data_IF_744679180528
#
_entry.id   IF_744679180528
#
_cell.length_a   1.000
_cell.length_b   1.000
_cell.length_c   1.000
_cell.angle_alpha   90.00
_cell.angle_beta   90.00
_cell.angle_gamma   90.00
#
_symmetry.space_group_name_H-M   'P 1'
#
loop_
_entity.id
_entity.type
_entity.pdbx_description
1 polymer ?
#
# COMPACT_ATOMS: atom_id res chain seq x y z
N UNK A 1 0.43 -14.93 6.70
CA UNK A 1 -0.77 -15.67 6.41
C UNK A 1 -1.07 -16.69 7.86
N UNK A 2 -2.31 -16.93 8.23
CA UNK A 2 -2.15 -17.94 9.11
C UNK A 2 -2.73 -19.35 8.62
N UNK A 3 -2.31 -20.49 8.83
CA UNK A 3 -3.31 -21.81 8.29
C UNK A 3 -3.79 -22.42 9.69
N UNK A 4 -4.54 -23.04 9.96
CA UNK A 4 -5.11 -23.93 10.91
C UNK A 4 -6.00 -25.47 9.74
N UNK A 5 -5.28 -26.19 10.48
CA UNK A 5 -6.04 -27.41 10.14
C UNK A 5 -7.01 -28.36 11.50
N UNK A 6 -7.69 -29.30 10.70
CA UNK A 6 -8.89 -29.67 11.60
C UNK A 6 -8.19 -30.94 12.28
N UNK A 7 -7.15 -31.14 12.47
CA UNK A 7 -6.02 -32.00 12.95
C UNK A 7 -5.49 -31.00 14.10
N UNK A 8 -5.47 -29.57 14.73
CA UNK A 8 -5.60 -28.67 15.11
C UNK A 8 -4.19 -28.19 15.42
N UNK A 9 -3.21 -28.52 13.63
CA UNK A 9 -1.94 -27.80 13.48
C UNK A 9 -2.13 -26.30 13.05
N UNK A 10 -1.18 -25.20 13.35
CA UNK A 10 -1.40 -24.02 13.09
C UNK A 10 -0.01 -23.50 12.82
N UNK A 11 0.08 -23.34 11.33
CA UNK A 11 1.55 -22.16 10.67
C UNK A 11 1.09 -21.31 11.15
N UNK A 12 2.14 -19.97 10.59
CA UNK A 12 2.39 -18.23 10.44
C UNK A 12 3.40 -18.13 9.65
N UNK A 13 2.88 -17.56 8.11
CA UNK A 13 3.83 -17.04 7.57
C UNK A 13 3.99 -15.12 7.54
N UNK A 14 5.14 -14.97 7.85
CA UNK A 14 5.37 -13.24 7.42
C UNK A 14 5.57 -12.72 6.12
N UNK A 15 5.21 -11.77 5.62
CA UNK A 15 5.45 -10.96 4.51
C UNK A 15 6.32 -9.54 4.88
N UNK A 16 7.66 -9.72 4.51
CA UNK A 16 8.24 -8.45 4.67
C UNK A 16 8.90 -8.15 3.76
N UNK A 17 8.49 -8.21 1.93
CA UNK A 17 9.04 -7.74 1.16
C UNK A 17 8.26 -7.48 -0.27
N UNK A 18 7.10 -8.06 0.02
CA UNK A 18 5.68 -7.67 -1.22
C UNK A 18 4.78 -6.27 -0.27
N UNK A 19 4.41 -5.67 -1.18
CA UNK A 19 3.17 -5.06 -1.23
C UNK A 19 1.88 -5.56 0.17
N UNK A 20 1.75 -4.79 0.97
CA UNK A 20 0.28 -5.45 1.28
C UNK A 20 -1.24 -5.17 0.65
N UNK A 21 -1.44 -7.00 0.83
CA UNK A 21 -2.87 -6.67 0.21
C UNK A 21 -4.10 -6.02 0.99
N UNK A 22 -4.74 -5.03 0.23
CA UNK A 22 -5.64 -4.19 0.68
C UNK A 22 -6.79 -4.99 0.50
N UNK A 23 -8.18 -4.30 1.21
CA UNK A 23 -9.74 -4.49 1.28
C UNK A 23 -9.61 -5.38 -0.29
N UNK A 24 -10.31 -6.79 0.54
CA UNK A 24 -11.06 -7.38 -1.14
C UNK A 24 -10.05 -7.64 -2.15
N UNK A 25 -8.59 -7.66 -1.73
CA UNK A 25 -7.68 -8.06 -2.39
C UNK A 25 -7.24 -6.93 -3.77
N UNK A 26 -7.67 -5.81 -3.20
CA UNK A 26 -7.93 -4.71 -4.33
C UNK A 26 -6.83 -4.16 -3.23
N UNK A 27 -5.09 -3.25 -4.16
CA UNK A 27 -3.81 -2.29 -3.49
C UNK A 27 -4.61 -1.55 -3.04
N UNK A 28 -3.74 -0.56 -2.16
CA UNK A 28 -4.03 0.24 -1.57
C UNK A 28 -4.28 1.97 -2.67
N UNK A 29 -5.13 2.87 -2.52
CA UNK A 29 -4.90 4.24 -3.02
C UNK A 29 -3.38 4.49 -2.69
N UNK A 30 -2.62 4.55 -3.73
CA UNK A 30 -1.09 5.37 -4.00
C UNK A 30 -0.82 6.42 -2.88
N UNK A 31 -1.78 7.79 -3.17
CA UNK A 31 -1.57 8.34 -2.13
C UNK A 31 -1.70 8.26 -0.47
N UNK A 32 -2.53 7.22 -0.14
CA UNK A 32 -2.21 6.32 1.31
C UNK A 32 -1.21 6.23 1.53
N UNK A 33 -0.68 5.72 1.04
CA UNK A 33 1.00 5.54 0.94
C UNK A 33 2.06 6.87 1.05
N UNK A 34 1.67 7.62 0.58
CA UNK A 34 2.52 9.08 0.53
C UNK A 34 2.01 9.75 1.71
N UNK A 35 0.78 9.84 2.35
CA UNK A 35 0.69 9.98 3.52
C UNK A 35 1.12 9.41 4.56
N UNK A 36 1.19 8.14 4.38
CA UNK A 36 1.70 7.07 5.49
C UNK A 36 2.99 7.49 5.99
N UNK A 37 4.36 7.80 4.89
CA UNK A 37 5.18 7.63 4.81
C UNK A 37 5.81 9.25 4.92
N UNK A 38 4.96 10.26 4.58
CA UNK A 38 5.42 11.53 5.25
C UNK A 38 5.10 12.11 6.63
N UNK A 39 4.24 10.82 7.31
CA UNK A 39 4.05 10.93 9.14
C UNK A 39 5.15 9.79 9.17
N UNK A 40 5.59 8.97 8.67
CA UNK A 40 6.76 7.62 9.05
C UNK A 40 7.22 7.98 8.31
N UNK A 41 8.50 8.35 8.06
CA UNK A 41 9.58 8.62 6.97
C UNK A 41 10.38 7.45 7.22
N UNK A 42 11.00 6.64 5.95
CA UNK A 42 11.63 5.37 6.01
C UNK A 42 13.16 6.01 5.49
N UNK A 43 13.93 5.09 5.69
CA UNK A 43 15.54 5.15 5.28
C UNK A 43 15.27 4.79 3.72
N UNK A 44 16.30 5.78 2.63
CA UNK A 44 16.41 5.28 1.35
C UNK A 44 16.79 3.48 1.30
N UNK A 45 17.72 2.91 1.96
CA UNK A 45 17.52 1.33 2.23
C UNK A 45 16.93 0.54 2.87
N UNK A 46 15.76 1.01 3.56
CA UNK A 46 14.76 0.36 4.10
C UNK A 46 12.86 0.47 3.29
N UNK A 47 13.40 1.15 1.95
CA UNK A 47 12.26 1.75 1.28
C UNK A 47 12.55 0.57 0.33
N UNK A 48 11.21 -0.48 0.20
CA UNK A 48 11.41 -1.41 -1.11
C UNK A 48 10.68 -0.89 -2.01
N UNK A 49 11.38 -1.47 -3.24
CA UNK A 49 11.05 -0.84 -5.09
C UNK A 49 9.66 -0.71 -5.20
N UNK A 50 8.76 -1.81 -4.40
CA UNK A 50 6.80 -1.48 -4.84
C UNK A 50 6.68 -0.13 -4.02
N UNK A 51 7.49 -0.17 -2.75
CA UNK A 51 6.63 1.05 -2.24
C UNK A 51 6.74 2.61 -3.04
N UNK A 52 8.82 2.89 -3.37
CA UNK A 52 8.86 3.74 -4.23
C UNK A 52 8.31 3.99 -5.64
N UNK A 53 7.81 2.79 -6.11
CA UNK A 53 6.46 3.06 -7.18
C UNK A 53 5.59 3.57 -6.88
N UNK A 54 4.56 3.22 -5.59
CA UNK A 54 3.99 3.99 -5.16
C UNK A 54 3.64 5.36 -5.03
N UNK A 55 4.72 5.57 -4.24
CA UNK A 55 5.25 7.37 -4.07
C UNK A 55 5.13 7.99 -5.09
N UNK A 56 5.91 7.20 -6.51
CA UNK A 56 5.79 8.09 -7.75
C UNK A 56 4.55 7.94 -8.11
N UNK A 57 3.79 6.89 -8.33
CA UNK A 57 2.33 7.18 -8.72
C UNK A 57 1.15 8.00 -7.81
N UNK A 58 1.56 8.06 -6.57
CA UNK A 58 1.05 8.98 -5.74
C UNK A 58 1.06 10.39 -6.31
N UNK A 59 2.04 11.29 -6.37
CA UNK A 59 2.44 12.39 -7.26
C UNK A 59 1.89 12.72 -8.17
N UNK A 60 1.31 11.96 -9.11
CA UNK A 60 0.91 11.96 -10.39
C UNK A 60 -0.30 11.67 -10.20
N UNK A 61 -1.04 10.82 -9.17
CA UNK A 61 -2.37 11.04 -9.35
C UNK A 61 -3.01 12.41 -8.26
N UNK A 62 -1.96 12.73 -7.79
CA UNK A 62 -2.28 13.84 -6.93
C UNK A 62 -2.60 14.88 -8.01
N UNK A 63 -1.55 15.62 -8.65
CA UNK A 63 -1.61 16.29 -9.89
C UNK A 63 -2.98 16.23 -11.07
N UNK A 64 -3.06 15.00 -11.20
CA UNK A 64 -4.57 14.68 -11.89
C UNK A 64 -5.62 15.26 -10.78
N UNK A 65 -5.54 14.23 -9.22
CA UNK A 65 -6.98 15.09 -8.66
C UNK A 65 -6.68 16.46 -8.64
N UNK A 66 -5.92 17.17 -8.32
CA UNK A 66 -5.47 18.81 -8.29
C UNK A 66 -6.45 19.60 -9.69
N UNK A 67 -6.21 18.79 -10.09
CA UNK A 67 -7.02 19.51 -11.75
C UNK A 67 -8.71 19.04 -12.20
N UNK A 68 -8.97 18.32 -11.31
CA UNK A 68 -10.12 17.39 -11.07
C UNK A 68 -11.33 18.32 -9.82
N UNK A 69 -12.63 18.53 -10.04
CA UNK A 69 -13.66 18.46 -9.14
C UNK A 69 -13.71 17.94 -8.40
N UNK A 70 -13.91 17.98 -7.07
CA UNK A 70 -13.73 16.97 -5.90
C UNK A 70 -14.35 16.10 -5.84
N UNK A 71 -15.68 15.87 -6.37
CA UNK A 71 -16.79 15.33 -7.00
C UNK A 71 -16.10 13.79 -7.97
N UNK A 72 -15.15 14.17 -8.56
CA UNK A 72 -14.63 13.56 -9.18
C UNK A 72 -13.35 12.59 -8.84
N UNK A 73 -13.26 12.83 -7.54
CA UNK A 73 -11.30 11.85 -7.12
C UNK A 73 -11.44 10.24 -6.88
N UNK A 74 -12.78 9.92 -7.10
CA UNK A 74 -13.41 8.53 -6.39
C UNK A 74 -13.93 7.98 -7.37
N UNK A 75 -14.27 7.97 -8.75
CA UNK A 75 -14.60 7.25 -9.58
C UNK A 75 -13.62 6.33 -10.72
#
# INVERSE_FOLDING_TARGET
MVTVTAEGRASVSYNYDDEPEGPGGQGFDPVAYKIEFEKFPRDEAHTPEWLRQRLAEAVELNKKRAALPRDQWFD
#
